data_IF_941375980969
#
_entry.id   IF_941375980969
#
_cell.length_a   1.000
_cell.length_b   1.000
_cell.length_c   1.000
_cell.angle_alpha   90.00
_cell.angle_beta   90.00
_cell.angle_gamma   90.00
#
_symmetry.space_group_name_H-M   'P 1'
#
loop_
_entity.id
_entity.type
_entity.pdbx_description
1 polymer ?
#
# COMPACT_ATOMS: atom_id res chain seq x y z
N UNK A 1 -34.30 7.77 1.77
CA UNK A 1 -34.92 9.16 1.68
C UNK A 1 -35.46 9.53 2.82
N UNK A 2 -34.43 11.08 3.21
CA UNK A 2 -35.18 11.46 4.62
C UNK A 2 -34.61 13.31 3.99
N UNK A 3 -35.73 14.06 4.38
CA UNK A 3 -36.52 15.22 4.08
C UNK A 3 -36.29 16.23 5.27
N UNK A 4 -35.51 17.33 5.28
CA UNK A 4 -35.91 18.11 6.08
C UNK A 4 -36.18 19.47 5.44
N UNK A 5 -36.87 20.38 5.83
CA UNK A 5 -37.16 21.90 5.45
C UNK A 5 -37.44 22.74 6.49
N UNK A 6 -36.86 23.84 6.36
CA UNK A 6 -36.97 25.15 6.35
C UNK A 6 -36.95 26.39 5.59
N UNK A 7 -38.11 26.83 5.25
CA UNK A 7 -38.27 27.81 4.47
C UNK A 7 -37.42 28.88 4.32
N UNK A 8 -36.74 29.15 3.02
CA UNK A 8 -36.72 29.07 1.59
C UNK A 8 -36.04 27.51 1.37
N UNK A 9 -35.69 26.83 2.15
CA UNK A 9 -34.46 25.87 1.79
C UNK A 9 -35.31 24.45 2.15
N UNK A 10 -34.62 23.34 1.08
CA UNK A 10 -35.04 22.09 1.52
C UNK A 10 -34.25 21.20 1.63
N UNK A 11 -33.05 20.21 2.37
CA UNK A 11 -32.38 19.32 2.28
C UNK A 11 -32.66 18.09 2.01
N UNK A 12 -32.60 17.36 1.71
CA UNK A 12 -32.61 15.73 0.79
C UNK A 12 -31.76 15.24 0.85
N UNK A 13 -31.59 14.15 1.85
CA UNK A 13 -30.70 12.49 2.10
C UNK A 13 -30.87 11.73 1.29
N UNK A 14 -30.52 11.43 -0.01
CA UNK A 14 -30.74 10.36 -0.39
C UNK A 14 -29.49 9.26 0.32
N UNK A 15 -29.98 7.95 -0.11
CA UNK A 15 -28.62 7.01 -0.14
C UNK A 15 -28.22 6.54 -1.26
N UNK A 16 -26.64 6.60 -1.12
CA UNK A 16 -26.05 6.54 -2.60
C UNK A 16 -25.87 5.09 -2.59
N UNK A 17 -26.76 4.16 -4.06
CA UNK A 17 -26.70 2.94 -4.14
C UNK A 17 -25.52 3.20 -5.22
N UNK A 18 -24.68 3.72 -5.08
CA UNK A 18 -23.23 3.84 -6.61
C UNK A 18 -22.21 4.06 -5.41
N UNK A 19 -21.73 3.15 -5.12
CA UNK A 19 -20.54 3.05 -4.12
C UNK A 19 -19.48 2.32 -5.39
N UNK A 20 -18.82 3.41 -6.38
CA UNK A 20 -17.94 3.30 -6.81
C UNK A 20 -16.67 3.96 -6.24
N UNK A 21 -15.69 2.71 -6.25
CA UNK A 21 -14.34 2.73 -5.05
C UNK A 21 -13.70 3.96 -6.41
N UNK A 22 -13.10 4.60 -5.51
CA UNK A 22 -12.23 5.84 -6.17
C UNK A 22 -10.60 5.08 -7.28
N UNK A 23 -10.57 3.79 -6.43
CA UNK A 23 -9.67 2.62 -7.14
C UNK A 23 -9.81 2.14 -8.44
N UNK A 24 -11.29 2.39 -8.66
CA UNK A 24 -11.97 1.89 -9.98
C UNK A 24 -12.40 3.09 -11.11
N UNK A 25 -12.27 4.25 -10.70
CA UNK A 25 -12.70 4.97 -11.30
C UNK A 25 -11.23 6.55 -12.24
N UNK A 26 -10.12 6.18 -11.65
CA UNK A 26 -9.12 7.01 -11.94
C UNK A 26 -7.96 6.21 -12.27
N UNK A 27 -7.03 6.95 -13.24
CA UNK A 27 -6.29 6.14 -13.87
C UNK A 27 -5.22 6.54 -12.06
N UNK A 28 -4.98 5.32 -11.60
CA UNK A 28 -4.01 4.74 -10.33
C UNK A 28 -2.96 5.24 -10.88
N UNK A 29 -1.85 6.13 -9.91
CA UNK A 29 -0.27 5.98 -10.32
C UNK A 29 0.64 5.23 -9.32
N UNK A 30 -0.21 4.91 -8.45
CA UNK A 30 0.10 3.51 -7.46
C UNK A 30 -0.68 2.56 -7.88
N UNK A 31 0.07 1.30 -7.50
CA UNK A 31 -0.55 -0.37 -7.53
C UNK A 31 -0.56 -0.14 -5.59
N UNK A 32 -2.25 -0.57 -5.25
CA UNK A 32 -2.54 -0.84 -3.90
C UNK A 32 -2.86 -2.25 -3.57
N UNK A 33 -2.11 -2.83 -2.83
CA UNK A 33 -2.27 -4.15 -2.41
C UNK A 33 -2.65 -4.33 -0.89
N UNK A 34 -4.24 -4.88 -0.39
CA UNK A 34 -4.25 -4.56 0.83
C UNK A 34 -4.22 -5.89 1.17
N UNK A 35 -4.44 -6.73 2.28
CA UNK A 35 -4.84 -7.51 3.38
C UNK A 35 -5.75 -7.55 4.23
N UNK A 36 -6.85 -7.30 4.30
CA UNK A 36 -7.66 -6.89 5.33
C UNK A 36 -8.97 -7.80 5.11
N UNK A 37 -9.43 -8.27 6.33
CA UNK A 37 -10.23 -9.48 6.46
C UNK A 37 -11.96 -8.92 6.47
N UNK A 38 -12.17 -7.57 6.48
CA UNK A 38 -13.55 -6.76 6.71
C UNK A 38 -13.63 -5.56 5.30
N UNK A 39 -12.51 -5.35 5.15
CA UNK A 39 -12.43 -4.15 4.55
C UNK A 39 -11.79 -4.19 2.83
N UNK A 40 -12.19 -4.18 1.80
CA UNK A 40 -11.73 -4.28 0.54
C UNK A 40 -11.24 -2.96 0.09
N UNK A 41 -10.12 -2.30 0.50
CA UNK A 41 -9.08 -1.23 0.44
C UNK A 41 -8.48 -0.76 -0.66
N UNK A 42 -8.14 -2.08 -1.42
CA UNK A 42 -7.36 -1.38 -2.54
C UNK A 42 -7.39 -2.13 -3.86
N UNK A 43 -6.29 -2.20 -4.74
CA UNK A 43 -6.67 -2.79 -5.81
C UNK A 43 -7.13 -4.55 -6.03
N UNK A 44 -7.52 -4.92 -6.75
CA UNK A 44 -7.73 -6.09 -7.15
C UNK A 44 -6.50 -7.33 -7.17
N UNK A 45 -6.45 -8.41 -6.68
CA UNK A 45 -5.07 -9.06 -6.33
C UNK A 45 -5.52 -10.48 -6.02
N UNK A 46 -4.26 -11.41 -6.65
CA UNK A 46 -5.21 -13.15 -6.40
C UNK A 46 -4.00 -13.26 -5.20
N UNK A 47 -3.11 -12.50 -4.54
CA UNK A 47 -1.86 -12.98 -3.85
C UNK A 47 -3.08 -13.70 -2.45
N UNK A 48 -2.62 -14.59 -1.56
CA UNK A 48 -3.22 -15.24 -0.95
C UNK A 48 -2.74 -14.49 0.68
N UNK A 49 -1.07 -13.74 0.78
CA UNK A 49 -1.12 -12.89 1.95
C UNK A 49 0.02 -12.27 1.52
N UNK A 50 0.88 -11.44 2.57
CA UNK A 50 1.60 -10.54 2.28
C UNK A 50 2.69 -11.17 1.77
N UNK A 51 3.68 -12.48 1.95
CA UNK A 51 4.39 -13.34 2.04
C UNK A 51 4.73 -13.11 0.47
N UNK A 52 3.05 -13.63 -0.14
CA UNK A 52 3.27 -14.32 -1.82
C UNK A 52 3.37 -12.71 -2.78
N UNK A 53 2.81 -11.87 -2.21
CA UNK A 53 3.18 -10.50 -2.76
C UNK A 53 4.13 -10.13 -2.77
N UNK A 54 5.60 -10.05 -1.48
CA UNK A 54 6.23 -9.93 -1.59
C UNK A 54 7.43 -10.74 -2.31
N UNK A 55 7.06 -11.90 -2.92
CA UNK A 55 8.12 -13.39 -3.07
C UNK A 55 7.78 -12.82 -4.93
N UNK A 56 6.47 -12.48 -5.05
CA UNK A 56 5.87 -12.13 -6.51
C UNK A 56 6.51 -10.63 -7.03
N UNK A 57 6.51 -10.19 -6.33
CA UNK A 57 7.19 -8.12 -6.66
C UNK A 57 8.77 -8.62 -6.57
N UNK A 58 9.31 -9.13 -5.98
CA UNK A 58 10.74 -9.51 -5.69
C UNK A 58 11.27 -10.51 -7.38
N UNK A 59 10.52 -11.60 -7.53
CA UNK A 59 10.71 -12.16 -8.63
C UNK A 59 10.59 -11.48 -9.61
N UNK A 60 9.35 -10.43 -9.86
CA UNK A 60 9.49 -9.85 -11.13
C UNK A 60 10.01 -8.17 -11.40
N UNK A 61 10.90 -8.23 -10.10
CA UNK A 61 12.21 -6.76 -9.81
C UNK A 61 13.68 -7.92 -10.59
N UNK A 62 13.61 -9.22 -9.99
CA UNK A 62 14.78 -10.15 -10.55
C UNK A 62 14.60 -10.57 -11.86
N UNK A 63 13.35 -10.67 -12.60
CA UNK A 63 12.69 -11.15 -13.14
C UNK A 63 14.00 -11.07 -14.99
N UNK A 64 15.20 -10.37 -14.68
CA UNK A 64 16.08 -10.66 -15.90
C UNK A 64 16.74 -11.90 -15.90
N UNK A 65 17.00 -12.52 -15.04
CA UNK A 65 17.57 -13.93 -14.95
C UNK A 65 16.95 -15.16 -14.56
N UNK A 66 17.01 -16.36 -14.87
CA UNK A 66 16.22 -17.83 -14.45
C UNK A 66 17.47 -18.26 -12.98
N UNK A 67 17.97 -16.83 -12.88
CA UNK A 67 18.53 -16.97 -11.19
C UNK A 67 17.73 -16.16 -9.93
N UNK A 68 16.46 -16.02 -10.46
CA UNK A 68 15.67 -15.19 -9.15
C UNK A 68 15.32 -16.42 -8.13
N UNK A 69 14.53 -17.12 -8.37
CA UNK A 69 14.35 -18.59 -7.24
C UNK A 69 15.76 -19.37 -6.93
N UNK A 70 16.64 -19.71 -7.66
CA UNK A 70 17.71 -19.59 -6.76
C UNK A 70 18.14 -18.60 -5.86
N UNK A 71 18.07 -17.37 -6.04
CA UNK A 71 18.44 -16.51 -5.34
C UNK A 71 17.73 -15.86 -4.34
N UNK A 72 16.33 -16.50 -4.43
CA UNK A 72 15.78 -16.42 -3.49
C UNK A 72 15.77 -17.79 -2.15
N UNK A 73 16.23 -18.59 -2.94
CA UNK A 73 16.19 -20.05 -2.17
C UNK A 73 17.14 -19.79 -0.99
N UNK A 74 18.71 -19.56 -2.06
CA UNK A 74 20.12 -18.85 -1.17
C UNK A 74 19.85 -17.87 0.01
N UNK A 75 18.72 -16.99 -0.33
CA UNK A 75 18.37 -16.07 0.60
C UNK A 75 17.79 -16.92 2.00
N UNK A 76 16.84 -18.02 1.70
CA UNK A 76 16.41 -18.69 2.94
C UNK A 76 17.13 -19.35 3.80
N UNK A 77 17.96 -20.06 2.91
CA UNK A 77 19.01 -21.03 3.33
C UNK A 77 19.98 -19.71 3.94
N UNK A 78 20.37 -18.65 3.49
CA UNK A 78 21.21 -18.11 4.24
C UNK A 78 20.58 -17.47 5.63
N UNK A 79 19.44 -17.46 5.59
CA UNK A 79 18.72 -16.86 7.06
C UNK A 79 18.17 -17.90 8.08
N UNK A 80 17.77 -18.81 7.59
CA UNK A 80 17.59 -20.14 8.12
C UNK A 80 19.02 -20.72 9.26
N UNK A 81 19.85 -20.38 8.68
CA UNK A 81 21.60 -20.70 9.32
C UNK A 81 21.44 -19.69 10.42
N UNK A 82 21.55 -18.83 10.60
CA UNK A 82 21.46 -17.27 11.36
C UNK A 82 20.98 -18.01 12.60
N UNK A 83 21.59 -18.17 13.65
CA UNK A 83 21.00 -18.57 15.70
C UNK A 83 19.99 -17.49 16.16
N UNK A 84 20.07 -16.29 15.85
CA UNK A 84 18.82 -15.09 16.11
C UNK A 84 17.65 -15.52 15.21
N UNK A 85 17.62 -16.09 14.34
CA UNK A 85 15.98 -15.79 13.47
C UNK A 85 15.57 -17.81 13.52
N UNK A 86 14.81 -17.94 14.19
CA UNK A 86 14.25 -20.02 14.42
C UNK A 86 13.77 -19.96 13.37
N UNK A 87 13.38 -20.86 12.18
CA UNK A 87 13.03 -20.88 11.26
C UNK A 87 11.32 -20.76 11.90
N UNK A 88 10.48 -20.03 10.98
CA UNK A 88 9.16 -20.21 11.25
C UNK A 88 8.83 -19.03 12.54
N UNK A 89 9.90 -18.11 13.16
CA UNK A 89 9.17 -17.06 13.94
C UNK A 89 9.06 -15.94 13.44
N UNK A 90 8.78 -15.23 14.49
CA UNK A 90 8.14 -13.91 13.70
C UNK A 90 9.73 -13.07 13.25
N UNK A 91 10.52 -13.02 13.62
CA UNK A 91 11.83 -12.56 13.87
C UNK A 91 12.57 -13.06 12.11
N UNK A 92 12.37 -14.35 12.10
CA UNK A 92 12.53 -15.24 10.73
C UNK A 92 11.62 -14.09 9.89
N UNK A 93 10.71 -14.50 9.53
CA UNK A 93 9.75 -13.46 8.82
C UNK A 93 9.88 -12.20 8.51
N UNK A 94 10.61 -11.50 9.22
CA UNK A 94 10.60 -10.13 9.39
C UNK A 94 12.26 -9.74 8.50
N UNK A 95 13.43 -10.66 8.99
CA UNK A 95 14.05 -10.68 8.32
C UNK A 95 14.31 -11.19 6.98
N UNK A 96 13.54 -11.87 6.66
CA UNK A 96 13.35 -12.28 5.05
C UNK A 96 12.33 -11.29 4.54
N UNK A 97 11.76 -10.52 4.81
CA UNK A 97 10.58 -9.37 4.56
C UNK A 97 11.95 -8.18 4.00
N UNK A 98 12.22 -8.14 5.33
CA UNK A 98 13.62 -7.24 5.02
C UNK A 98 14.47 -7.10 3.99
N UNK A 99 14.82 -8.31 3.65
CA UNK A 99 15.57 -8.79 2.55
C UNK A 99 15.31 -9.09 1.37
N UNK A 100 13.64 -8.45 1.40
CA UNK A 100 13.08 -8.93 0.36
C UNK A 100 12.95 -7.48 -0.63
N UNK A 101 12.92 -6.75 0.22
CA UNK A 101 12.15 -5.04 0.18
C UNK A 101 13.19 -4.58 -0.15
N UNK A 102 14.94 -4.88 0.21
CA UNK A 102 15.90 -4.20 -0.03
C UNK A 102 16.19 -4.40 -1.63
N UNK A 103 15.39 -5.50 -2.05
CA UNK A 103 16.50 -5.59 -3.95
C UNK A 103 14.75 -5.53 -4.54
N UNK A 104 13.69 -5.11 -3.93
CA UNK A 104 12.35 -4.24 -5.00
C UNK A 104 13.11 -3.12 -4.70
N UNK A 105 12.87 -2.33 -3.55
CA UNK A 105 13.62 -0.87 -3.24
C UNK A 105 14.63 -0.55 -4.42
N UNK A 106 14.82 -1.51 -5.16
CA UNK A 106 15.98 -1.33 -6.24
C UNK A 106 15.25 -0.35 -7.80
N UNK A 107 14.05 -1.37 -7.62
CA UNK A 107 13.35 -0.91 -9.08
C UNK A 107 11.92 -0.50 -8.58
N UNK A 108 11.71 0.01 -7.43
CA UNK A 108 10.25 0.12 -7.19
C UNK A 108 10.42 1.06 -5.76
N UNK A 109 9.41 2.16 -5.83
CA UNK A 109 8.76 2.61 -4.54
C UNK A 109 7.38 1.88 -4.34
N UNK A 110 8.30 1.31 -2.61
CA UNK A 110 6.84 1.25 -1.77
C UNK A 110 7.06 1.12 -0.97
N UNK A 111 5.58 1.37 0.21
CA UNK A 111 5.36 2.30 1.23
C UNK A 111 3.97 1.72 1.52
N UNK A 112 4.58 1.19 3.02
CA UNK A 112 3.23 0.57 3.96
C UNK A 112 2.11 1.15 4.10
N UNK A 113 1.10 0.64 4.24
CA UNK A 113 -0.28 0.87 3.96
C UNK A 113 -0.71 0.72 6.00
N UNK A 114 -1.46 1.41 6.71
CA UNK A 114 -2.07 1.16 7.87
C UNK A 114 -3.10 1.78 7.92
N UNK A 115 -4.40 0.93 8.18
CA UNK A 115 -5.50 0.92 8.84
C UNK A 115 -5.42 1.45 9.88
N UNK A 116 -6.39 2.52 10.68
CA UNK A 116 -6.64 3.00 11.78
C UNK A 116 -8.65 2.95 11.77
N UNK A 117 -9.04 1.41 12.35
CA UNK A 117 -10.39 1.00 12.63
C UNK A 117 -11.18 1.45 14.32
N UNK A 118 -11.49 2.56 14.58
CA UNK A 118 -11.72 2.90 15.84
C UNK A 118 -13.11 4.20 15.91
N UNK A 119 -13.95 3.98 15.51
CA UNK A 119 -15.38 4.44 14.89
C UNK A 119 -15.01 5.41 13.98
N UNK A 120 -14.03 5.31 13.61
CA UNK A 120 -14.07 6.31 11.91
C UNK A 120 -13.35 5.24 11.52
N UNK A 121 -12.78 5.16 9.94
CA UNK A 121 -11.79 4.40 9.35
C UNK A 121 -11.04 5.22 8.42
N UNK A 122 -9.80 5.56 8.48
CA UNK A 122 -8.70 6.25 8.17
C UNK A 122 -7.66 5.30 7.49
N UNK A 123 -7.53 5.57 6.81
CA UNK A 123 -5.55 4.83 5.76
C UNK A 123 -4.89 6.08 6.20
N UNK A 124 -3.43 5.53 6.11
CA UNK A 124 -2.40 6.16 6.25
C UNK A 124 -1.18 5.28 5.59
N UNK A 125 -0.03 6.15 5.34
CA UNK A 125 1.14 4.84 5.43
C UNK A 125 2.52 5.57 5.87
N UNK A 126 1.74 6.15 7.33
CA UNK A 126 2.46 6.30 8.34
C UNK A 126 1.85 5.78 9.93
N UNK A 127 2.74 4.79 10.44
CA UNK A 127 1.13 3.84 12.00
C UNK A 127 1.18 5.50 12.41
N UNK A 128 -0.35 4.93 13.29
CA UNK A 128 -1.16 5.74 13.92
C UNK A 128 -0.61 5.27 15.52
N UNK A 129 0.15 4.81 15.56
CA UNK A 129 0.86 4.23 17.30
C UNK A 129 1.13 5.43 17.46
N UNK A 130 1.15 6.20 18.35
CA UNK A 130 1.55 7.26 19.44
C UNK A 130 0.81 8.95 18.81
N UNK A 131 -0.12 8.60 17.65
CA UNK A 131 -0.70 9.86 16.44
C UNK A 131 -2.09 9.63 17.01
N UNK A 132 -2.88 8.60 17.23
CA UNK A 132 -3.99 8.41 17.33
C UNK A 132 -4.78 7.78 18.88
N UNK A 133 -6.01 7.82 19.21
CA UNK A 133 -6.17 7.16 20.38
C UNK A 133 -6.29 5.63 20.41
N UNK A 134 -5.77 4.71 21.05
CA UNK A 134 -5.81 3.64 20.91
C UNK A 134 -5.42 2.74 20.22
N UNK A 135 -4.53 3.50 19.07
CA UNK A 135 -3.84 2.64 18.18
C UNK A 135 -3.21 1.61 17.85
N UNK A 136 -2.54 1.47 19.05
CA UNK A 136 -2.26 0.30 19.65
C UNK A 136 -2.68 -1.12 19.30
N UNK A 137 -4.23 -0.62 19.63
CA UNK A 137 -5.10 -1.89 19.32
C UNK A 137 -5.45 -1.93 17.98
N UNK A 138 -6.14 -0.59 17.65
CA UNK A 138 -7.54 -0.30 16.63
C UNK A 138 -6.31 0.43 15.52
N UNK A 139 -5.07 0.07 15.77
CA UNK A 139 -4.64 0.24 13.54
C UNK A 139 -3.02 -1.07 13.65
N UNK A 140 -3.39 -1.13 12.74
CA UNK A 140 -2.35 -2.33 12.04
C UNK A 140 -1.75 -2.19 10.62
N UNK A 141 -0.61 -2.48 10.23
CA UNK A 141 -0.48 -2.53 8.71
C UNK A 141 -1.82 -3.42 8.36
N UNK A 142 -1.77 -3.10 7.18
CA UNK A 142 -2.82 -3.61 5.98
C UNK A 142 -2.26 -3.61 4.81
N UNK A 143 -1.51 -3.58 4.62
CA UNK A 143 -0.87 -3.74 3.13
C UNK A 143 0.22 -2.71 2.42
N UNK A 144 0.84 -2.55 1.09
CA UNK A 144 1.40 -1.99 0.61
C UNK A 144 0.90 -0.81 -0.65
N UNK A 145 1.39 0.20 -0.91
CA UNK A 145 0.99 0.88 -1.88
C UNK A 145 2.80 1.17 -2.87
N UNK A 146 2.90 0.94 -3.90
CA UNK A 146 4.02 0.79 -4.86
C UNK A 146 3.78 1.10 -6.08
N UNK A 147 5.19 1.22 -6.91
CA UNK A 147 5.22 2.38 -7.94
C UNK A 147 6.46 1.58 -9.07
N UNK A 148 6.43 1.04 -10.22
CA UNK A 148 7.73 0.80 -10.37
C UNK A 148 8.29 2.09 -11.13
N UNK A 149 10.53 2.37 -10.96
CA UNK A 149 10.78 3.34 -11.12
C UNK A 149 11.06 3.37 -13.37
N UNK A 150 10.23 2.46 -13.68
CA UNK A 150 9.82 2.61 -15.34
C UNK A 150 8.74 3.53 -15.45
N UNK A 151 7.57 3.49 -14.05
CA UNK A 151 6.07 3.94 -14.41
C UNK A 151 6.47 5.36 -14.26
N UNK A 152 7.46 5.41 -13.00
CA UNK A 152 8.09 7.27 -12.28
C UNK A 152 8.89 7.59 -13.70
N UNK A 153 9.36 7.40 -14.36
CA UNK A 153 10.13 7.72 -15.65
C UNK A 153 9.61 8.02 -16.80
N UNK A 154 8.48 7.03 -16.65
CA UNK A 154 6.96 7.17 -18.35
C UNK A 154 6.36 8.57 -17.86
N UNK A 155 6.13 8.59 -16.23
CA UNK A 155 4.90 9.81 -15.87
C UNK A 155 5.62 10.76 -16.07
N UNK A 156 6.74 10.93 -15.22
CA UNK A 156 7.64 12.60 -15.21
C UNK A 156 8.20 12.76 -16.53
N UNK A 157 8.25 11.74 -17.35
CA UNK A 157 9.27 12.12 -18.23
C UNK A 157 10.55 12.63 -18.17
N UNK A 158 11.00 11.77 -17.40
CA UNK A 158 12.37 11.92 -16.96
C UNK A 158 13.53 10.46 -16.84
N UNK A 159 14.20 10.88 -17.94
CA UNK A 159 15.62 9.37 -17.66
C UNK A 159 15.95 9.31 -16.36
N UNK A 160 16.21 9.90 -15.11
CA UNK A 160 17.10 9.67 -14.09
C UNK A 160 16.03 10.38 -13.24
N UNK A 161 15.43 9.24 -11.77
CA UNK A 161 15.08 9.67 -10.52
C UNK A 161 15.73 10.07 -9.57
N UNK A 162 15.61 11.89 -9.54
CA UNK A 162 16.53 12.69 -8.60
C UNK A 162 15.59 12.44 -7.16
N UNK A 163 15.84 13.34 -6.36
CA UNK A 163 15.60 13.01 -4.61
C UNK A 163 14.17 13.68 -4.74
N UNK A 164 13.96 14.88 -5.73
CA UNK A 164 13.39 15.58 -6.04
C UNK A 164 11.97 15.02 -6.84
N UNK A 165 11.82 14.21 -7.39
CA UNK A 165 11.37 13.83 -8.51
C UNK A 165 10.59 12.00 -7.50
N UNK A 166 11.70 11.69 -7.00
CA UNK A 166 11.13 10.39 -5.51
C UNK A 166 10.47 11.17 -4.94
N UNK A 167 10.79 12.26 -3.87
CA UNK A 167 9.47 13.00 -3.47
C UNK A 167 8.55 13.36 -3.89
N UNK A 168 8.14 13.76 -5.31
CA UNK A 168 6.81 13.95 -5.92
C UNK A 168 6.10 12.82 -6.24
N UNK A 169 6.54 11.57 -6.68
CA UNK A 169 6.20 10.06 -6.74
C UNK A 169 5.87 9.90 -5.20
N UNK A 170 6.46 9.52 -3.97
CA UNK A 170 6.16 9.47 -2.85
C UNK A 170 4.39 10.42 -2.10
N UNK A 171 4.73 11.94 -2.69
CA UNK A 171 3.73 12.48 -2.37
C UNK A 171 2.70 12.16 -3.08
N UNK A 172 2.45 12.39 -4.29
CA UNK A 172 1.69 11.40 -5.52
C UNK A 172 0.89 10.27 -4.64
N UNK A 173 1.74 9.26 -4.23
CA UNK A 173 0.92 7.77 -3.56
C UNK A 173 0.25 8.28 -2.46
N UNK A 174 0.76 9.35 -1.56
CA UNK A 174 0.28 10.16 -0.06
C UNK A 174 -1.09 10.45 -0.71
N UNK A 175 -1.21 11.32 -1.51
CA UNK A 175 -2.55 11.67 -2.17
C UNK A 175 -3.79 11.11 -2.49
N UNK A 176 -3.20 9.74 -3.05
CA UNK A 176 -4.07 8.32 -3.37
C UNK A 176 -4.74 7.66 -2.41
N UNK A 177 -4.05 7.78 -0.95
CA UNK A 177 -3.77 7.10 0.02
C UNK A 177 -4.94 7.74 0.52
N UNK A 178 -5.12 9.07 0.88
CA UNK A 178 -6.01 9.98 1.65
C UNK A 178 -7.23 10.21 1.27
N UNK A 179 -8.04 8.76 2.19
CA UNK A 179 -9.31 8.82 1.86
C UNK A 179 -9.90 10.71 2.04
N UNK A 180 -10.38 11.61 1.16
CA UNK A 180 -10.95 12.71 0.85
C UNK A 180 -10.27 13.53 0.05
N UNK A 181 -10.46 13.24 -1.63
CA UNK A 181 -9.76 14.58 -2.19
C UNK A 181 -11.22 15.38 -2.18
N UNK A 182 -10.93 16.54 -1.61
CA UNK A 182 -11.86 17.72 -1.29
C UNK A 182 -11.91 17.67 -3.54
N UNK A 183 -12.94 17.05 -3.77
CA UNK A 183 -13.60 17.33 -4.89
C UNK A 183 -14.46 18.41 -4.89
N UNK A 184 -13.97 19.80 -5.98
CA UNK A 184 -14.73 20.74 -5.97
C UNK A 184 -15.21 21.46 -5.33
N UNK A 185 -14.47 22.84 -4.75
CA UNK A 185 -15.07 23.66 -4.73
C UNK A 185 -13.93 24.99 -6.13
N UNK A 186 -14.02 25.12 -6.77
CA UNK A 186 -13.61 26.21 -7.44
C UNK A 186 -14.79 27.18 -7.43
#
# INVERSE_FOLDING_TARGET
>A
MQLAIQEPYMLTIQPDDFFISPRRLDENFGTMICFHRRYDLGDEHNYGDNEDFLKDLYLKTVWNDEKGEEKYDRLLDRLSKQPDTPFGSREYACAVNQALMAEIEKEHIVLPLYLYDHSTLAMSMESFVGRAVHAEWDSGQVGWIYVSKADIRAEYQVDRITPSVREQAENRLKDEVRIGKPSFLK
#
